data_IF_102669634790
#
_entry.id   IF_102669634790
#
_cell.length_a   1.000
_cell.length_b   1.000
_cell.length_c   1.000
_cell.angle_alpha   90.00
_cell.angle_beta   90.00
_cell.angle_gamma   90.00
#
_symmetry.space_group_name_H-M   'P 1'
#
loop_
_entity.id
_entity.type
_entity.pdbx_description
1 polymer ?
#
# COMPACT_ATOMS: atom_id res chain seq x y z
N UNK A 1 -5.43 44.14 47.71
CA UNK A 1 -5.41 43.60 46.33
C UNK A 1 -4.55 42.25 45.96
N UNK A 2 -5.52 41.35 45.35
CA UNK A 2 -5.36 40.35 45.88
C UNK A 2 -4.22 39.05 45.17
N UNK A 3 -3.17 38.54 45.27
CA UNK A 3 -2.37 37.65 44.70
C UNK A 3 -3.13 36.57 44.64
N UNK A 4 -3.25 35.66 42.85
CA UNK A 4 -3.15 34.83 42.72
C UNK A 4 -2.26 34.19 42.35
N UNK A 5 -2.09 32.95 42.68
CA UNK A 5 -0.94 31.98 42.86
C UNK A 5 -1.46 30.96 42.13
N UNK A 6 -0.53 30.79 40.48
CA UNK A 6 -0.73 30.06 39.14
C UNK A 6 0.28 28.69 39.90
N UNK A 7 -0.64 27.57 39.95
CA UNK A 7 0.05 26.34 40.04
C UNK A 7 0.36 25.62 38.27
N UNK A 8 1.34 25.16 38.78
CA UNK A 8 2.34 24.66 37.60
C UNK A 8 2.07 23.46 37.83
N UNK A 9 1.04 22.65 37.10
CA UNK A 9 0.99 21.10 36.94
C UNK A 9 2.28 20.63 36.11
N UNK A 10 2.89 19.69 36.43
CA UNK A 10 3.96 18.86 35.67
C UNK A 10 2.53 17.75 35.20
N UNK A 11 2.98 17.70 33.72
CA UNK A 11 2.56 16.61 32.66
C UNK A 11 3.62 15.74 33.23
N UNK A 12 3.25 14.56 33.82
CA UNK A 12 4.54 13.36 33.68
C UNK A 12 4.00 12.40 32.09
N UNK A 13 4.61 13.01 30.90
CA UNK A 13 4.93 12.25 29.49
C UNK A 13 5.39 10.52 30.15
N UNK A 14 4.51 9.78 30.13
CA UNK A 14 4.82 8.32 30.36
C UNK A 14 5.44 8.16 29.33
N UNK A 15 6.75 7.69 28.93
CA UNK A 15 7.24 6.89 27.71
C UNK A 15 6.54 5.66 27.90
N UNK A 16 5.68 5.04 26.42
CA UNK A 16 5.00 4.21 26.17
C UNK A 16 5.95 3.22 25.51
N UNK A 17 6.21 2.25 25.65
CA UNK A 17 6.35 1.24 25.39
C UNK A 17 6.17 1.01 24.11
N UNK A 18 6.81 0.89 22.56
CA UNK A 18 6.39 0.60 21.50
C UNK A 18 6.50 -1.11 21.26
N UNK A 19 5.06 -1.40 21.42
CA UNK A 19 4.99 -2.73 21.34
C UNK A 19 5.18 -3.74 19.64
N UNK A 20 6.40 -3.81 19.14
CA UNK A 20 6.55 -4.29 17.59
C UNK A 20 5.24 -5.62 17.80
N UNK A 21 4.67 -5.50 17.23
CA UNK A 21 3.97 -6.95 16.83
C UNK A 21 4.55 -7.46 15.68
N UNK A 22 4.43 -9.19 15.64
CA UNK A 22 5.47 -9.54 14.72
C UNK A 22 4.15 -9.88 13.52
N UNK A 23 4.96 -9.62 12.62
CA UNK A 23 4.47 -8.92 11.05
C UNK A 23 3.01 -9.69 10.28
N UNK A 24 3.61 -11.37 10.52
CA UNK A 24 2.77 -12.17 9.71
C UNK A 24 1.17 -12.22 10.55
N UNK A 25 0.68 -11.50 11.53
CA UNK A 25 -0.48 -11.30 11.84
C UNK A 25 -1.06 -10.12 11.84
N UNK A 26 -0.73 -8.83 11.53
CA UNK A 26 -1.18 -7.64 11.69
C UNK A 26 -2.16 -7.47 10.80
N UNK A 27 -1.86 -7.97 9.18
CA UNK A 27 -2.20 -7.79 8.71
C UNK A 27 -3.80 -8.42 8.05
N UNK A 28 -4.68 -9.82 9.05
CA UNK A 28 -5.34 -10.45 9.08
C UNK A 28 -6.46 -10.02 9.94
N UNK A 29 -6.14 -8.98 11.25
CA UNK A 29 -6.77 -8.57 12.12
C UNK A 29 -8.18 -7.80 11.71
N UNK A 30 -9.38 -8.26 12.28
CA UNK A 30 -10.39 -7.65 11.56
C UNK A 30 -10.75 -6.10 12.11
N UNK A 31 -10.69 -5.30 11.32
CA UNK A 31 -10.66 -3.89 11.70
C UNK A 31 -12.28 -3.83 12.70
N UNK A 32 -12.05 -3.64 14.11
CA UNK A 32 -13.04 -3.30 14.78
C UNK A 32 -13.16 -2.57 15.05
N UNK A 33 -14.54 -1.89 13.53
CA UNK A 33 -15.26 -0.94 13.41
C UNK A 33 -16.71 -1.55 13.34
N UNK A 34 -17.33 -0.88 14.08
CA UNK A 34 -19.14 -1.16 14.97
C UNK A 34 -19.44 -1.57 13.32
N UNK A 35 -20.38 -2.98 13.65
CA UNK A 35 -20.87 -3.57 12.79
C UNK A 35 -22.77 -2.61 12.53
N UNK A 36 -21.82 -1.44 11.71
CA UNK A 36 -23.64 -1.37 10.80
C UNK A 36 -23.63 -2.10 9.63
N UNK A 37 -24.46 -3.28 9.94
CA UNK A 37 -25.06 -4.03 8.98
C UNK A 37 -26.09 -3.10 7.96
N UNK A 38 -25.58 -2.26 7.05
CA UNK A 38 -26.72 -1.55 6.41
C UNK A 38 -26.91 -2.40 5.13
N UNK A 39 -27.99 -2.85 4.52
CA UNK A 39 -28.41 -4.38 4.01
C UNK A 39 -28.57 -2.78 2.43
N UNK A 40 -27.35 -3.55 1.73
CA UNK A 40 -27.15 -3.05 0.25
C UNK A 40 -27.96 -3.90 -0.48
N UNK A 41 -29.06 -3.02 -1.13
CA UNK A 41 -29.96 -3.30 -2.06
C UNK A 41 -28.87 -3.90 -3.32
N UNK A 42 -28.74 -4.71 -3.72
CA UNK A 42 -28.13 -5.48 -4.80
C UNK A 42 -28.31 -4.65 -6.45
N UNK A 43 -27.35 -4.09 -6.31
CA UNK A 43 -27.28 -3.26 -7.83
C UNK A 43 -26.87 -4.65 -8.68
N UNK A 44 -28.57 -5.02 -9.43
CA UNK A 44 -28.20 -6.35 -10.52
C UNK A 44 -27.70 -5.69 -11.80
N UNK A 45 -26.80 -5.78 -12.60
CA UNK A 45 -26.34 -5.39 -13.91
C UNK A 45 -27.64 -5.62 -14.83
N UNK A 46 -28.66 -5.37 -15.15
CA UNK A 46 -29.81 -4.96 -16.53
C UNK A 46 -28.90 -5.58 -17.82
N UNK A 47 -28.90 -7.04 -17.40
CA UNK A 47 -28.60 -7.45 -19.00
C UNK A 47 -30.13 -7.59 -20.16
N UNK A 48 -29.70 -6.07 -20.98
CA UNK A 48 -31.01 -6.92 -21.66
C UNK A 48 -30.21 -7.63 -23.29
N UNK A 49 -30.86 -8.82 -22.80
CA UNK A 49 -30.44 -9.77 -24.12
C UNK A 49 -31.74 -9.81 -24.91
N UNK A 50 -31.66 -9.48 -26.00
CA UNK A 50 -33.29 -10.06 -26.38
C UNK A 50 -33.03 -11.16 -26.99
N UNK A 51 -34.04 -12.63 -26.77
CA UNK A 51 -34.36 -13.42 -26.91
C UNK A 51 -34.78 -13.82 -28.31
N UNK A 52 -33.74 -14.49 -29.13
CA UNK A 52 -34.19 -15.18 -30.36
C UNK A 52 -33.90 -16.50 -30.22
N UNK A 53 -35.04 -17.44 -30.75
CA UNK A 53 -35.28 -18.92 -30.92
C UNK A 53 -34.14 -19.75 -31.37
N UNK A 54 -34.47 -21.26 -31.17
CA UNK A 54 -34.42 -22.55 -31.63
C UNK A 54 -32.46 -22.78 -31.19
N UNK A 55 -32.30 -23.79 -31.20
CA UNK A 55 -33.06 -25.08 -31.23
C UNK A 55 -32.72 -26.32 -29.80
N UNK A 56 -33.37 -27.10 -29.39
CA UNK A 56 -33.82 -28.13 -28.53
C UNK A 56 -32.51 -29.42 -29.01
N UNK A 57 -31.26 -29.81 -28.68
CA UNK A 57 -30.85 -30.66 -28.28
C UNK A 57 -29.99 -31.13 -27.32
N UNK A 58 -30.55 -31.65 -26.11
CA UNK A 58 -29.86 -32.03 -24.71
C UNK A 58 -29.14 -33.08 -25.08
N UNK A 59 -28.06 -32.80 -25.20
CA UNK A 59 -27.03 -34.15 -24.44
C UNK A 59 -25.89 -33.73 -23.89
N UNK A 60 -26.09 -33.62 -22.38
CA UNK A 60 -25.50 -33.89 -21.31
C UNK A 60 -23.90 -33.62 -22.00
N UNK A 61 -23.08 -32.68 -22.02
CA UNK A 61 -22.05 -32.09 -21.26
C UNK A 61 -22.38 -31.37 -19.97
N UNK A 62 -22.68 -31.87 -18.79
CA UNK A 62 -22.39 -31.65 -17.42
C UNK A 62 -20.94 -31.52 -17.86
N UNK A 63 -20.59 -29.74 -17.94
CA UNK A 63 -19.44 -29.48 -18.27
C UNK A 63 -18.97 -29.51 -16.69
N UNK A 64 -17.91 -30.25 -16.21
CA UNK A 64 -17.03 -30.42 -15.03
C UNK A 64 -16.10 -28.91 -15.65
N UNK A 65 -17.03 -27.84 -14.82
CA UNK A 65 -16.03 -26.32 -14.36
C UNK A 65 -14.35 -27.21 -14.15
N UNK A 66 -13.69 -26.58 -15.08
CA UNK A 66 -12.38 -26.85 -14.29
C UNK A 66 -12.13 -26.41 -12.89
N UNK A 67 -11.65 -27.45 -11.77
CA UNK A 67 -11.21 -26.67 -11.07
C UNK A 67 -10.16 -25.55 -10.99
N UNK A 68 -9.57 -25.21 -12.11
CA UNK A 68 -8.76 -24.48 -12.14
C UNK A 68 -9.70 -22.80 -11.91
N UNK A 69 -10.94 -23.09 -12.61
CA UNK A 69 -11.87 -22.04 -13.10
C UNK A 69 -12.56 -21.79 -11.52
N UNK A 70 -13.01 -22.44 -10.93
CA UNK A 70 -13.41 -22.26 -9.45
C UNK A 70 -12.46 -21.74 -8.45
N UNK A 71 -11.14 -22.22 -8.98
CA UNK A 71 -9.99 -21.77 -7.58
C UNK A 71 -9.41 -20.38 -7.90
N UNK A 72 -9.20 -19.78 -9.47
CA UNK A 72 -9.27 -19.14 -9.90
C UNK A 72 -10.44 -17.47 -9.33
N UNK A 73 -11.75 -18.03 -9.50
CA UNK A 73 -12.76 -17.65 -9.34
C UNK A 73 -13.03 -17.29 -7.40
N UNK A 74 -12.45 -18.33 -6.65
CA UNK A 74 -12.62 -17.92 -5.17
C UNK A 74 -11.05 -16.98 -5.13
N UNK A 75 -10.09 -16.97 -5.40
CA UNK A 75 -8.97 -16.24 -5.37
C UNK A 75 -9.37 -14.95 -5.58
N UNK A 76 -10.00 -14.63 -6.53
CA UNK A 76 -10.47 -13.09 -7.13
C UNK A 76 -11.50 -12.75 -6.30
N UNK A 77 -12.23 -13.60 -5.68
CA UNK A 77 -13.28 -13.04 -4.13
C UNK A 77 -12.33 -12.64 -3.13
N UNK A 78 -11.02 -13.87 -2.96
CA UNK A 78 -10.92 -13.03 -1.65
C UNK A 78 -9.92 -11.91 -2.17
N UNK A 79 -9.20 -11.88 -3.09
CA UNK A 79 -8.71 -10.63 -3.64
C UNK A 79 -9.54 -9.09 -3.15
N UNK A 80 -10.59 -9.08 -4.22
CA UNK A 80 -11.91 -8.44 -3.77
C UNK A 80 -12.18 -7.94 -2.26
N UNK A 81 -12.32 -9.13 -1.63
CA UNK A 81 -12.82 -8.66 -0.02
C UNK A 81 -11.22 -7.90 0.76
N UNK A 82 -10.35 -9.07 0.52
CA UNK A 82 -9.39 -7.99 1.27
C UNK A 82 -8.56 -6.53 0.55
N UNK A 83 -9.05 -6.67 -0.20
CA UNK A 83 -8.73 -4.75 -1.28
C UNK A 83 -10.07 -4.28 -0.27
N UNK A 84 -11.34 -4.10 -0.54
CA UNK A 84 -12.48 -3.72 0.08
C UNK A 84 -12.10 -3.42 1.78
N UNK A 85 -11.45 -4.50 2.17
CA UNK A 85 -11.50 -4.61 3.73
C UNK A 85 -10.20 -3.90 4.04
N UNK A 86 -9.55 -3.67 3.02
CA UNK A 86 -8.01 -2.95 4.24
C UNK A 86 -8.28 -1.40 3.91
N UNK A 87 -7.35 -1.20 5.18
CA UNK A 87 -7.47 0.41 6.33
C UNK A 87 -6.84 1.40 4.95
N UNK A 88 -5.54 1.11 3.89
CA UNK A 88 -5.81 2.14 3.64
C UNK A 88 -5.97 1.93 1.97
N UNK A 89 -6.31 2.60 1.10
CA UNK A 89 -6.85 3.18 -0.26
C UNK A 89 -5.72 2.58 -1.26
N UNK A 90 -5.62 1.36 -1.36
CA UNK A 90 -4.75 0.80 -2.25
C UNK A 90 -5.54 0.43 -3.59
N UNK A 91 -4.71 -0.31 -4.93
CA UNK A 91 -4.97 -0.69 -5.61
C UNK A 91 -5.76 -2.43 -5.48
N UNK A 92 -6.60 -2.85 -6.46
CA UNK A 92 -6.63 -4.27 -6.40
C UNK A 92 -5.59 -4.84 -6.97
N UNK A 93 -4.84 -5.60 -6.00
CA UNK A 93 -3.49 -6.21 -5.95
C UNK A 93 -3.42 -7.42 -4.96
N UNK A 94 -2.58 -8.44 -5.14
CA UNK A 94 -2.35 -9.56 -4.01
C UNK A 94 -2.05 -9.22 -2.86
N UNK A 95 -3.13 -9.50 -1.56
CA UNK A 95 -3.07 -9.19 -0.51
C UNK A 95 -1.27 -9.05 0.06
N UNK A 96 -0.57 -9.94 -0.59
CA UNK A 96 1.24 -10.50 0.03
C UNK A 96 1.84 -10.55 -1.27
N UNK A 97 3.31 -10.47 -0.79
CA UNK A 97 3.86 -10.84 -1.83
C UNK A 97 4.43 -11.85 -2.45
N UNK A 98 4.34 -13.02 -1.22
CA UNK A 98 4.14 -14.57 -1.42
C UNK A 98 3.28 -15.31 -2.47
N UNK A 99 1.96 -14.51 -2.41
CA UNK A 99 0.81 -14.75 -3.35
C UNK A 99 1.38 -14.61 -4.57
N UNK A 100 1.65 -13.32 -5.03
CA UNK A 100 2.55 -13.10 -6.29
C UNK A 100 3.11 -13.89 -6.80
N UNK A 101 4.13 -13.95 -6.12
CA UNK A 101 5.40 -15.16 -6.36
C UNK A 101 4.75 -16.53 -6.46
N UNK A 102 3.92 -17.17 -6.02
CA UNK A 102 3.42 -18.57 -6.41
C UNK A 102 2.71 -17.94 -7.70
N UNK A 103 1.54 -17.22 -7.86
CA UNK A 103 0.97 -16.91 -9.19
C UNK A 103 2.44 -16.65 -10.46
N UNK A 104 3.36 -16.12 -10.04
CA UNK A 104 4.51 -15.98 -10.95
C UNK A 104 5.16 -17.29 -11.35
N UNK A 105 5.44 -18.07 -10.06
CA UNK A 105 6.10 -19.25 -10.34
C UNK A 105 5.13 -20.54 -11.58
N UNK A 106 3.93 -20.46 -10.90
CA UNK A 106 3.15 -21.38 -11.78
C UNK A 106 3.02 -20.96 -13.04
N UNK A 107 2.30 -19.36 -13.50
CA UNK A 107 2.50 -19.13 -15.09
C UNK A 107 4.14 -18.83 -15.55
N UNK A 108 5.24 -19.21 -14.90
CA UNK A 108 6.43 -18.89 -15.43
C UNK A 108 6.81 -18.01 -15.56
N UNK A 109 7.88 -17.52 -14.59
CA UNK A 109 9.00 -16.28 -14.15
C UNK A 109 9.90 -15.97 -15.63
N UNK A 110 9.96 -16.72 -16.56
CA UNK A 110 11.02 -16.72 -17.21
C UNK A 110 10.23 -15.72 -18.24
N UNK A 111 8.45 -15.70 -18.68
CA UNK A 111 7.69 -15.53 -19.50
C UNK A 111 7.24 -13.63 -18.80
N UNK A 112 7.23 -13.44 -17.83
CA UNK A 112 6.54 -12.41 -18.01
C UNK A 112 7.13 -11.27 -17.52
N UNK A 113 8.74 -11.22 -16.74
CA UNK A 113 9.17 -9.88 -17.18
C UNK A 113 9.70 -9.81 -18.32
N UNK A 114 9.62 -10.97 -19.30
CA UNK A 114 10.28 -10.44 -20.74
C UNK A 114 9.06 -10.26 -21.68
N UNK A 115 7.77 -10.37 -21.35
CA UNK A 115 6.59 -9.66 -21.76
C UNK A 115 6.33 -8.68 -21.00
N UNK A 116 6.79 -8.14 -20.37
CA UNK A 116 7.32 -6.75 -19.67
C UNK A 116 7.76 -5.95 -20.53
N UNK A 117 8.51 -6.53 -21.54
CA UNK A 117 9.62 -5.81 -21.94
C UNK A 117 8.85 -5.53 -23.70
N UNK A 118 8.06 -6.62 -24.04
CA UNK A 118 7.42 -6.39 -25.29
C UNK A 118 6.29 -5.59 -25.51
N UNK A 119 6.21 -4.82 -24.76
CA UNK A 119 5.14 -3.38 -24.18
C UNK A 119 3.68 -3.86 -24.35
N UNK A 120 2.99 -5.21 -24.46
CA UNK A 120 2.10 -5.75 -25.02
C UNK A 120 1.05 -5.82 -23.60
N UNK A 121 1.39 -5.51 -22.03
CA UNK A 121 0.83 -5.48 -21.11
C UNK A 121 0.93 -4.14 -20.50
N UNK A 122 0.16 -3.10 -20.73
CA UNK A 122 0.72 -2.01 -19.86
C UNK A 122 0.51 -1.72 -18.29
N UNK A 123 -0.06 -2.71 -18.02
CA UNK A 123 -0.56 -2.78 -16.61
C UNK A 123 0.35 -3.84 -15.59
N UNK A 124 1.64 -4.56 -16.07
CA UNK A 124 2.51 -4.79 -15.16
C UNK A 124 3.38 -3.72 -14.50
N UNK A 125 3.16 -3.54 -13.38
CA UNK A 125 4.60 -2.85 -12.70
C UNK A 125 5.94 -3.36 -12.91
N UNK A 126 6.57 -2.68 -13.83
CA UNK A 126 8.29 -2.96 -13.81
C UNK A 126 8.80 -3.49 -12.87
N UNK A 127 9.57 -4.70 -12.80
CA UNK A 127 10.08 -4.61 -11.47
C UNK A 127 9.32 -6.05 -10.38
N UNK A 128 8.07 -5.55 -10.72
CA UNK A 128 7.01 -6.66 -9.87
C UNK A 128 7.93 -7.94 -9.24
N UNK A 129 8.41 -8.63 -10.45
CA UNK A 129 8.89 -10.23 -10.18
C UNK A 129 10.07 -9.71 -9.37
N UNK A 130 10.84 -8.86 -9.11
CA UNK A 130 11.79 -8.73 -8.06
C UNK A 130 11.78 -8.54 -6.60
N UNK A 131 10.40 -7.58 -6.09
CA UNK A 131 9.92 -7.80 -5.51
C UNK A 131 9.22 -8.69 -4.61
N UNK A 132 8.53 -9.58 -5.60
CA UNK A 132 7.84 -10.62 -5.23
C UNK A 132 8.93 -11.59 -4.54
N UNK A 133 10.25 -11.80 -5.17
CA UNK A 133 11.26 -12.61 -4.24
C UNK A 133 11.85 -12.33 -3.27
N UNK A 134 12.25 -11.02 -3.63
CA UNK A 134 13.08 -10.14 -2.22
C UNK A 134 12.27 -9.81 -0.89
N UNK A 135 10.87 -9.25 -1.06
CA UNK A 135 9.60 -9.01 -0.01
C UNK A 135 9.66 -9.74 0.73
N UNK A 136 8.89 -11.26 0.26
CA UNK A 136 8.94 -12.25 1.64
C UNK A 136 10.07 -12.72 2.31
N UNK A 137 11.42 -12.35 1.53
CA UNK A 137 12.74 -12.79 2.41
C UNK A 137 13.04 -11.53 3.49
N UNK A 138 12.63 -10.31 3.26
CA UNK A 138 12.98 -9.48 3.96
C UNK A 138 11.60 -9.46 5.17
N UNK A 139 10.75 -10.28 5.13
CA UNK A 139 9.35 -10.20 5.96
C UNK A 139 8.52 -9.11 5.21
N UNK A 140 8.45 -8.07 4.33
CA UNK A 140 7.89 -7.12 4.06
C UNK A 140 6.56 -7.34 3.39
N UNK A 141 5.97 -6.43 3.99
CA UNK A 141 3.97 -6.53 3.65
C UNK A 141 4.13 -5.52 2.25
N UNK A 142 2.88 -5.67 1.66
CA UNK A 142 2.32 -5.03 0.12
C UNK A 142 0.87 -4.13 0.77
N UNK A 143 1.04 -3.10 0.42
CA UNK A 143 0.28 -2.16 0.44
C UNK A 143 0.24 -1.41 -1.21
N UNK A 144 -0.99 -1.89 -1.94
CA UNK A 144 -0.81 -2.00 -3.70
C UNK A 144 0.31 -2.42 -4.08
N UNK A 145 1.38 -1.31 -4.81
CA UNK A 145 2.15 -1.85 -5.25
C UNK A 145 3.56 -1.50 -4.19
N UNK A 146 2.89 -0.88 -3.16
CA UNK A 146 4.57 -0.25 -2.43
C UNK A 146 4.47 -1.96 -1.57
N UNK A 147 6.42 -1.63 -1.22
CA UNK A 147 6.22 -2.67 0.01
C UNK A 147 6.75 -1.85 1.34
N UNK A 148 5.76 -2.56 2.19
CA UNK A 148 6.22 -1.57 3.55
C UNK A 148 7.09 -2.23 4.22
N UNK A 149 8.23 -2.03 4.92
CA UNK A 149 9.40 -2.66 5.89
C UNK A 149 9.13 -2.80 7.00
N UNK A 150 8.31 -1.35 7.85
CA UNK A 150 7.74 -0.91 8.68
C UNK A 150 6.49 -0.65 8.99
N UNK A 151 5.90 -1.10 9.86
CA UNK A 151 4.81 -0.84 9.91
C UNK A 151 4.27 -0.67 11.67
N UNK A 152 3.99 0.37 12.19
CA UNK A 152 3.05 0.84 13.23
C UNK A 152 1.96 1.05 13.68
N UNK A 153 1.73 1.20 15.04
CA UNK A 153 0.42 1.47 14.97
C UNK A 153 0.48 2.55 16.15
N UNK A 154 -0.71 3.38 16.10
CA UNK A 154 -0.90 4.84 16.74
C UNK A 154 -2.03 4.54 16.86
N UNK A 155 -2.48 4.93 18.31
CA UNK A 155 -3.78 5.48 19.17
C UNK A 155 -4.13 6.42 18.66
N UNK A 156 -5.28 7.02 17.88
CA UNK A 156 -5.78 7.67 17.64
C UNK A 156 -7.57 7.79 18.55
N UNK A 157 -7.20 9.05 19.09
CA UNK A 157 -8.73 9.79 19.92
C UNK A 157 -9.56 10.32 19.06
N UNK A 158 -10.70 9.73 18.84
CA UNK A 158 -11.99 10.13 18.33
C UNK A 158 -12.68 10.72 19.36
N UNK A 159 -13.11 11.67 19.03
CA UNK A 159 -14.60 11.83 19.12
C UNK A 159 -15.72 12.04 18.87
N UNK A 160 -16.22 10.61 19.06
CA UNK A 160 -17.54 10.40 19.05
C UNK A 160 -18.84 10.93 19.01
N UNK A 161 -19.96 11.62 18.66
CA UNK A 161 -21.01 11.97 19.69
C UNK A 161 -22.04 11.06 20.24
N UNK A 162 -22.23 10.93 21.17
CA UNK A 162 -23.21 9.75 22.03
C UNK A 162 -24.26 10.35 21.90
N UNK A 163 -24.79 9.17 21.29
CA UNK A 163 -26.44 9.64 21.19
C UNK A 163 -27.44 9.13 22.39
N UNK A 164 -26.86 8.67 23.48
CA UNK A 164 -27.54 8.48 24.64
C UNK A 164 -27.75 9.62 25.45
N UNK A 165 -26.53 10.71 25.45
CA UNK A 165 -26.66 11.30 26.82
C UNK A 165 -26.23 12.44 26.13
N UNK A 166 -26.35 13.05 24.55
CA UNK A 166 -25.96 14.07 24.01
C UNK A 166 -24.72 14.15 24.28
N UNK A 167 -23.94 14.00 24.72
CA UNK A 167 -21.95 14.28 24.96
C UNK A 167 -21.60 13.95 23.92
N UNK A 168 -20.11 14.36 23.72
CA UNK A 168 -19.24 13.67 23.31
C UNK A 168 -18.56 11.92 24.07
N UNK A 169 -18.21 11.33 23.01
CA UNK A 169 -17.26 10.05 24.19
C UNK A 169 -15.92 10.18 23.31
N UNK A 170 -15.30 9.88 23.87
CA UNK A 170 -13.67 9.81 23.48
C UNK A 170 -13.77 8.03 23.22
N UNK A 171 -13.41 8.09 22.16
CA UNK A 171 -13.09 6.47 21.59
C UNK A 171 -11.53 6.61 21.30
N UNK A 172 -10.93 5.56 22.35
CA UNK A 172 -9.62 5.22 21.53
C UNK A 172 -9.59 4.37 21.00
N UNK A 173 -9.02 4.40 19.27
CA UNK A 173 -8.84 3.24 18.19
C UNK A 173 -7.16 3.46 17.87
N UNK A 174 -6.69 2.17 17.41
CA UNK A 174 -5.30 1.91 17.13
C UNK A 174 -5.57 1.91 15.51
N UNK A 175 -4.79 3.20 14.59
CA UNK A 175 -4.89 3.07 13.18
C UNK A 175 -3.30 2.54 12.81
N UNK A 176 -3.32 2.05 11.86
CA UNK A 176 -2.10 1.45 11.47
C UNK A 176 -1.38 2.42 10.66
N UNK A 177 0.08 2.94 11.17
CA UNK A 177 1.43 3.81 10.51
C UNK A 177 2.10 3.37 9.57
N UNK A 178 2.16 3.45 8.17
CA UNK A 178 3.19 3.13 7.49
C UNK A 178 5.04 4.08 8.03
N UNK A 179 5.68 2.76 8.48
CA UNK A 179 7.19 4.14 8.64
C UNK A 179 7.84 4.02 7.62
N UNK A 180 8.28 3.18 7.20
CA UNK A 180 9.19 2.66 6.00
C UNK A 180 8.23 1.86 5.18
N UNK A 181 8.39 2.92 3.68
CA UNK A 181 7.83 2.25 2.84
C UNK A 181 8.69 2.71 1.75
N UNK A 182 8.49 1.58 0.80
CA UNK A 182 9.47 1.68 -0.72
C UNK A 182 8.59 1.44 -2.03
N UNK A 183 8.87 2.18 -2.92
CA UNK A 183 8.29 2.01 -4.27
C UNK A 183 8.52 1.04 -4.57
N UNK A 184 7.79 0.78 -6.18
CA UNK A 184 8.40 -0.90 -6.72
C UNK A 184 9.67 -0.89 -7.37
N UNK A 185 10.12 0.35 -7.51
CA UNK A 185 11.70 0.06 -8.44
C UNK A 185 12.60 0.48 -7.47
N UNK A 186 12.25 0.13 -6.55
CA UNK A 186 13.00 -0.48 -5.72
C UNK A 186 14.24 -1.30 -5.21
N UNK A 187 13.55 -2.42 -6.17
CA UNK A 187 15.09 -3.09 -6.42
C UNK A 187 16.08 -2.88 -7.46
N UNK A 188 15.75 -2.04 -8.39
CA UNK A 188 16.36 -1.36 -9.54
C UNK A 188 17.27 -0.63 -8.90
N UNK A 189 16.61 0.12 -7.60
CA UNK A 189 17.25 1.29 -6.77
C UNK A 189 18.67 0.68 -5.91
N UNK A 190 18.29 -0.32 -5.74
CA UNK A 190 19.54 -1.31 -4.60
C UNK A 190 20.00 -2.50 -5.76
N UNK A 191 19.65 -2.91 -6.93
CA UNK A 191 21.02 -3.80 -7.22
C UNK A 191 21.39 -2.79 -8.54
N UNK A 192 20.88 -2.10 -8.97
CA UNK A 192 21.28 -1.20 -10.10
C UNK A 192 22.28 0.31 -9.64
N UNK A 193 21.17 1.02 -9.10
CA UNK A 193 21.38 2.41 -8.54
C UNK A 193 22.72 2.67 -7.83
N UNK A 194 22.41 1.69 -6.91
CA UNK A 194 23.30 1.98 -5.72
C UNK A 194 24.71 1.29 -6.43
N UNK A 195 24.97 0.26 -6.76
CA UNK A 195 25.93 -0.57 -7.34
C UNK A 195 26.79 0.24 -8.43
N UNK A 196 26.10 0.75 -9.17
CA UNK A 196 26.74 1.92 -10.18
C UNK A 196 27.24 3.44 -9.87
N UNK A 197 26.57 4.00 -8.61
CA UNK A 197 26.76 5.39 -8.05
C UNK A 197 28.05 4.88 -7.09
N UNK A 198 28.33 3.46 -6.23
CA UNK A 198 29.23 3.09 -4.97
C UNK A 198 30.60 2.39 -6.18
N UNK A 199 30.40 1.60 -7.57
CA UNK A 199 31.30 1.41 -8.26
C UNK A 199 32.05 2.41 -8.82
N UNK A 200 31.77 3.54 -9.61
CA UNK A 200 32.04 4.69 -10.32
C UNK A 200 32.67 5.69 -9.69
N UNK A 201 32.02 5.47 -8.37
CA UNK A 201 32.37 6.43 -7.50
C UNK A 201 34.09 5.88 -6.58
N UNK A 202 33.47 4.80 -6.32
CA UNK A 202 34.79 3.94 -5.73
C UNK A 202 35.85 3.71 -6.85
N UNK A 203 36.04 3.70 -7.86
CA UNK A 203 36.91 3.88 -8.74
C UNK A 203 37.39 4.97 -9.14
N UNK A 204 36.93 6.18 -8.74
CA UNK A 204 37.29 7.57 -8.85
C UNK A 204 38.33 8.33 -7.58
N UNK A 205 38.03 7.66 -6.14
CA UNK A 205 38.24 7.61 -5.23
C UNK A 205 39.51 6.80 -5.04
N UNK A 206 40.06 5.74 -5.71
CA UNK A 206 41.28 4.94 -5.96
C UNK A 206 41.92 5.52 -6.81
N UNK A 207 41.67 6.04 -8.15
CA UNK A 207 42.32 5.80 -9.30
C UNK A 207 42.95 8.09 -8.86
N UNK A 208 42.18 8.54 -8.74
CA UNK A 208 41.92 10.02 -8.88
C UNK A 208 42.23 10.84 -7.30
N UNK A 209 41.67 10.67 -6.67
CA UNK A 209 41.95 10.89 -5.33
C UNK A 209 43.35 11.29 -5.09
N UNK A 210 44.05 10.22 -4.98
CA UNK A 210 45.65 10.53 -4.36
C UNK A 210 45.91 11.28 -5.26
N UNK A 211 45.94 12.14 -6.16
CA UNK A 211 46.81 12.91 -7.25
C UNK A 211 46.34 14.17 -7.03
N UNK A 212 45.30 14.42 -6.41
CA UNK A 212 44.18 16.17 -5.83
C UNK A 212 44.88 16.41 -4.48
N UNK A 213 44.32 17.50 -4.45
CA UNK A 213 44.58 18.40 -3.51
C UNK A 213 43.39 17.38 -2.25
N UNK A 214 43.72 16.97 -0.75
CA UNK A 214 43.00 16.24 0.16
C UNK A 214 41.38 17.54 0.25
N UNK A 215 41.17 18.53 0.14
CA UNK A 215 40.06 19.51 0.44
C UNK A 215 39.04 18.93 -0.94
N UNK A 216 39.48 18.68 -1.39
CA UNK A 216 39.15 18.05 -3.31
C UNK A 216 38.20 16.75 -3.10
N UNK A 217 39.07 15.99 -2.39
CA UNK A 217 38.38 14.65 -2.01
C UNK A 217 37.80 14.31 -0.96
N UNK A 218 37.37 15.57 0.09
CA UNK A 218 36.82 15.90 1.43
C UNK A 218 35.37 16.19 0.28
N UNK A 219 34.98 17.38 0.08
CA UNK A 219 34.63 18.19 -0.62
C UNK A 219 33.68 17.23 -1.79
N UNK A 220 34.44 16.33 -2.60
CA UNK A 220 33.74 15.11 -3.46
C UNK A 220 33.19 14.31 -2.78
N UNK A 221 33.78 13.50 -1.49
CA UNK A 221 32.69 12.52 -0.56
C UNK A 221 31.50 12.68 0.42
N UNK A 222 31.61 14.31 0.58
CA UNK A 222 30.37 15.47 1.23
C UNK A 222 29.18 14.99 -0.14
N UNK A 223 29.88 15.42 -1.65
CA UNK A 223 28.77 15.44 -2.40
C UNK A 223 28.06 14.40 -2.65
N UNK A 224 29.47 12.73 -2.75
CA UNK A 224 28.79 12.00 -2.77
C UNK A 224 28.02 10.83 -1.74
N UNK A 225 28.19 11.36 -0.58
CA UNK A 225 27.73 10.88 0.50
C UNK A 225 26.16 11.73 0.95
N UNK A 226 26.18 13.08 0.41
CA UNK A 226 24.60 13.65 -0.11
C UNK A 226 23.98 13.39 -0.59
N UNK A 227 24.80 12.99 -1.97
CA UNK A 227 23.20 12.10 -2.77
C UNK A 227 22.85 10.88 -3.17
N UNK A 228 23.56 10.12 -1.82
CA UNK A 228 23.33 8.80 -1.73
C UNK A 228 22.24 9.19 -0.50
N UNK A 229 22.20 10.11 0.74
CA UNK A 229 21.80 10.00 1.29
C UNK A 229 20.28 10.92 0.91
N UNK A 230 20.39 11.69 -0.10
CA UNK A 230 19.28 12.05 -0.79
C UNK A 230 18.30 11.10 -1.51
N UNK A 231 18.98 10.32 -1.97
CA UNK A 231 18.09 9.52 -2.65
C UNK A 231 18.00 7.98 -1.99
N UNK A 232 18.39 8.02 -0.97
CA UNK A 232 17.64 7.11 -0.04
C UNK A 232 16.02 7.86 0.75
N UNK A 233 16.66 9.20 1.37
CA UNK A 233 15.84 10.05 2.03
C UNK A 233 14.17 10.22 0.54
N UNK A 234 14.45 10.39 -0.53
CA UNK A 234 13.69 10.21 -1.48
C UNK A 234 12.89 8.66 -1.92
N UNK A 235 13.82 8.10 -1.79
CA UNK A 235 13.16 6.63 -1.90
C UNK A 235 12.06 5.59 -1.04
N UNK A 236 12.71 6.03 0.06
CA UNK A 236 12.28 5.36 1.48
C UNK A 236 10.86 5.90 2.36
N UNK A 237 11.06 7.45 1.65
CA UNK A 237 9.36 8.41 1.94
C UNK A 237 7.99 7.54 1.53
N UNK A 238 7.34 7.83 2.62
CA UNK A 238 6.28 7.47 2.27
C UNK A 238 5.68 8.44 1.43
N UNK A 239 4.83 8.02 -0.29
CA UNK A 239 4.21 8.90 -0.78
C UNK A 239 3.12 9.38 -1.17
N UNK A 240 2.85 9.59 0.23
CA UNK A 240 1.44 10.04 0.69
C UNK A 240 0.21 8.87 0.47
N UNK A 241 0.38 7.64 0.65
CA UNK A 241 -0.65 6.78 1.02
C UNK A 241 -1.56 7.34 2.03
N UNK A 242 -2.80 7.03 1.36
CA UNK A 242 -3.77 7.77 2.20
C UNK A 242 -4.95 6.74 2.99
N UNK A 243 -5.30 6.86 4.17
CA UNK A 243 -5.86 5.75 5.00
C UNK A 243 -7.73 5.92 3.58
N UNK A 244 -8.12 4.62 3.97
CA UNK A 244 -9.41 4.60 3.08
C UNK A 244 -10.81 5.42 4.01
N UNK A 245 -11.14 6.12 3.67
CA UNK A 245 -12.37 6.64 4.05
C UNK A 245 -14.02 6.70 3.53
N UNK A 246 -14.62 6.02 4.38
CA UNK A 246 -16.07 5.20 4.07
C UNK A 246 -16.65 6.14 3.85
N UNK A 247 -16.70 7.52 4.93
CA UNK A 247 -16.98 8.97 4.61
C UNK A 247 -16.59 10.21 4.47
N UNK A 248 -16.99 11.28 4.50
CA UNK A 248 -16.25 12.42 4.86
C UNK A 248 -16.60 12.67 5.89
N UNK A 249 -14.77 12.85 6.91
CA UNK A 249 -14.91 13.44 7.92
C UNK A 249 -15.62 14.47 8.52
N UNK A 250 -16.19 14.48 9.52
CA UNK A 250 -17.40 15.22 9.75
C UNK A 250 -17.07 16.65 9.70
N UNK A 251 -15.68 16.97 10.32
CA UNK A 251 -15.17 18.15 10.62
C UNK A 251 -14.78 18.96 9.17
N UNK A 252 -14.81 18.62 7.71
CA UNK A 252 -13.72 18.90 6.58
C UNK A 252 -15.05 18.60 5.35
N UNK A 253 -15.98 18.80 5.56
CA UNK A 253 -16.83 18.94 4.16
C UNK A 253 -16.35 20.20 3.58
N UNK A 254 -16.12 20.96 3.93
CA UNK A 254 -15.74 22.43 3.15
C UNK A 254 -14.69 22.25 2.75
N UNK A 255 -13.49 21.19 3.00
CA UNK A 255 -12.39 21.26 2.37
C UNK A 255 -12.75 20.23 0.93
N UNK A 256 -13.92 20.38 0.08
CA UNK A 256 -13.94 19.73 -0.89
C UNK A 256 -13.53 17.97 -1.35
N UNK A 257 -13.69 17.13 0.06
CA UNK A 257 -13.42 16.14 -0.50
C UNK A 257 -14.53 15.24 -1.89
N UNK A 258 -13.96 14.29 -2.22
CA UNK A 258 -14.36 13.48 -3.39
C UNK A 258 -14.34 12.41 -3.57
N UNK A 259 -15.19 11.65 -3.93
CA UNK A 259 -15.43 10.06 -3.95
C UNK A 259 -14.68 9.60 -4.93
N UNK A 260 -14.24 8.66 -4.72
CA UNK A 260 -13.15 7.83 -6.05
C UNK A 260 -14.12 6.60 -6.19
N UNK A 261 -14.81 5.82 -7.39
CA UNK A 261 -15.11 4.82 -7.24
C UNK A 261 -14.00 3.46 -7.51
N UNK A 262 -12.52 4.36 -7.83
CA UNK A 262 -11.87 3.54 -8.24
C UNK A 262 -11.15 3.02 -7.10
N UNK A 263 -11.18 3.83 -6.03
CA UNK A 263 -10.62 3.28 -4.70
C UNK A 263 -11.78 3.29 -3.69
N UNK A 264 -12.73 3.12 -4.31
CA UNK A 264 -14.07 3.47 -3.30
C UNK A 264 -13.57 3.88 -1.97
N UNK A 265 -13.39 4.92 -2.17
CA UNK A 265 -13.08 5.62 -0.64
C UNK A 265 -12.89 7.56 -0.83
N UNK A 266 -13.30 8.07 -0.63
CA UNK A 266 -12.96 10.21 -0.41
C UNK A 266 -12.14 10.20 -0.26
N UNK A 267 -11.37 11.39 -0.87
CA UNK A 267 -9.88 11.75 -0.82
C UNK A 267 -10.33 13.28 -0.64
N UNK A 268 -8.77 13.93 -0.07
CA UNK A 268 -8.97 15.43 -0.22
C UNK A 268 -8.96 15.98 -1.70
N UNK A 269 -9.28 17.10 -1.75
CA UNK A 269 -9.01 17.95 -2.63
C UNK A 269 -7.55 18.35 -3.11
N UNK A 270 -6.88 18.04 -4.43
CA UNK A 270 -5.52 18.35 -4.49
C UNK A 270 -5.06 16.62 -4.49
N UNK A 271 -5.45 15.25 -3.82
CA UNK A 271 -4.60 14.46 -3.90
C UNK A 271 -5.48 13.42 -5.24
N UNK A 272 -4.38 12.57 -5.82
CA UNK A 272 -5.06 11.46 -7.26
C UNK A 272 -4.10 10.36 -6.82
N UNK A 273 -5.64 9.40 -6.97
CA UNK A 273 -4.59 8.47 -6.86
C UNK A 273 -4.10 7.88 -8.10
N UNK A 274 -2.93 7.14 -7.91
CA UNK A 274 -2.21 6.67 -9.51
C UNK A 274 -3.25 6.05 -10.53
N UNK A 275 -2.84 6.52 -11.99
CA UNK A 275 -4.33 5.81 -12.51
C UNK A 275 -3.71 4.50 -12.95
N UNK A 276 -2.87 3.57 -12.52
CA UNK A 276 -1.84 3.00 -12.88
C UNK A 276 -3.31 1.70 -13.57
N UNK A 277 -3.46 1.26 -15.18
CA UNK A 277 -4.76 0.61 -15.78
C UNK A 277 -5.19 -0.58 -14.95
N UNK A 278 -5.62 -0.09 -14.26
CA UNK A 278 -6.46 -1.72 -13.68
C UNK A 278 -7.84 -1.14 -14.51
N UNK A 279 -8.05 -1.72 -15.89
CA UNK A 279 -9.35 -2.22 -16.20
C UNK A 279 -9.85 -3.67 -15.30
N UNK A 280 -11.02 -2.72 -14.35
CA UNK A 280 -11.83 -3.87 -13.73
C UNK A 280 -12.81 -4.76 -14.91
#
# INVERSE_FOLDING_TARGET
>A
MSQRRGGSTKETVAVQNEEIVPFSQALDGPASGGNEVMDRESIEPSQNAHPSNLTSSNKAVASSVSLDVMYSAESQQIRTKAWQESYFARGNVHSTWEAEYIELKENGWYGECSKMMDGHNSNSVPCGCCSAIVCPMLGASRVGNMAVLKQSNEWVTEEVPDLENGGTKIERSTRPRLDFVVGPYWPMLCMITYPLILGVSGVTLVTVIPKVNVLVGIAWAICTGGLIFALAMTSFRDPGILPRHRNPPANQEEMGWRWNDRALSYRPRGSWYDQGNYSL
#
